data_IF_585826794936
#
_entry.id   IF_585826794936
#
_cell.length_a   1.000
_cell.length_b   1.000
_cell.length_c   1.000
_cell.angle_alpha   90.00
_cell.angle_beta   90.00
_cell.angle_gamma   90.00
#
_symmetry.space_group_name_H-M   'P 1'
#
loop_
_entity.id
_entity.type
_entity.pdbx_description
1 polymer ?
#
# COMPACT_ATOMS: atom_id res chain seq x y z
N UNK A 1 19.23 1.73 -8.30
CA UNK A 1 18.33 1.47 -7.20
C UNK A 1 17.23 0.58 -7.27
N UNK A 2 17.13 -0.83 -7.06
CA UNK A 2 16.75 -1.89 -7.48
C UNK A 2 15.51 -1.62 -6.21
N UNK A 3 14.53 -1.11 -7.36
CA UNK A 3 12.78 -1.01 -6.72
C UNK A 3 12.68 -2.57 -6.02
N UNK A 4 12.81 -2.66 -4.69
CA UNK A 4 12.11 -4.16 -4.24
C UNK A 4 10.90 -5.07 -4.48
N UNK A 5 11.18 -5.91 -5.45
CA UNK A 5 10.10 -6.87 -5.53
C UNK A 5 9.45 -7.12 -4.13
N UNK A 6 8.03 -6.77 -4.66
CA UNK A 6 7.10 -6.77 -3.23
C UNK A 6 6.89 -8.23 -3.40
N UNK A 7 7.14 -9.28 -4.16
CA UNK A 7 6.66 -10.57 -3.95
C UNK A 7 5.29 -10.88 -4.49
N UNK A 8 5.31 -12.15 -4.71
CA UNK A 8 3.83 -12.86 -5.92
C UNK A 8 2.60 -13.23 -4.85
N UNK A 9 1.65 -12.85 -4.83
CA UNK A 9 0.57 -13.12 -4.22
C UNK A 9 -0.52 -13.94 -4.52
N UNK A 10 -0.61 -15.22 -4.32
CA UNK A 10 -1.41 -16.53 -5.07
C UNK A 10 -2.84 -15.91 -3.88
N UNK A 11 -3.68 -15.41 -4.80
CA UNK A 11 -5.16 -15.30 -4.33
C UNK A 11 -6.25 -16.59 -4.26
N UNK A 12 -5.58 -17.47 -4.79
CA UNK A 12 -6.54 -18.86 -4.51
C UNK A 12 -6.18 -19.84 -4.56
N UNK A 13 -4.78 -20.27 -4.00
CA UNK A 13 -4.35 -21.45 -3.75
C UNK A 13 -4.01 -21.84 -2.12
N UNK A 14 -5.41 -22.86 -2.42
CA UNK A 14 -5.55 -23.42 -0.90
C UNK A 14 -4.29 -24.65 -1.06
N UNK A 15 -3.53 -24.45 0.54
CA UNK A 15 -2.82 -25.90 1.01
C UNK A 15 -3.05 -26.74 0.76
N UNK A 16 -2.55 -27.91 -0.18
CA UNK A 16 -3.05 -29.48 -0.66
C UNK A 16 -2.68 -30.00 0.37
N UNK A 17 -4.27 -30.48 0.94
CA UNK A 17 -4.45 -31.27 2.50
C UNK A 17 -4.66 -32.40 1.50
N UNK A 18 -4.09 -33.34 1.87
CA UNK A 18 -3.84 -34.47 1.32
C UNK A 18 -4.83 -35.32 2.43
N UNK A 19 -6.18 -35.61 0.94
CA UNK A 19 -7.29 -36.38 1.88
C UNK A 19 -7.55 -37.72 1.36
N UNK A 20 -8.05 -38.75 2.54
CA UNK A 20 -8.37 -40.13 1.93
C UNK A 20 -8.79 -40.50 0.77
N UNK A 21 -8.53 -41.54 0.09
CA UNK A 21 -9.36 -41.69 -0.73
C UNK A 21 -10.70 -42.38 -1.05
N UNK A 22 -12.01 -41.74 -1.19
CA UNK A 22 -12.96 -42.51 -1.67
C UNK A 22 -14.48 -41.80 -1.99
N UNK A 23 -14.87 -41.15 -1.29
CA UNK A 23 -15.72 -39.60 -1.10
C UNK A 23 -15.58 -38.57 -1.62
N UNK A 24 -14.10 -37.94 -1.47
CA UNK A 24 -14.10 -36.30 -1.71
C UNK A 24 -13.75 -36.15 -2.80
N UNK A 25 -13.62 -37.04 -4.24
CA UNK A 25 -13.33 -36.94 -5.60
C UNK A 25 -14.28 -35.91 -6.40
N UNK A 26 -15.32 -36.25 -6.36
CA UNK A 26 -16.18 -35.31 -7.05
C UNK A 26 -16.63 -33.50 -6.27
N UNK A 27 -16.75 -33.99 -5.32
CA UNK A 27 -16.86 -32.28 -4.14
C UNK A 27 -15.50 -31.19 -4.27
N UNK A 28 -14.43 -32.17 -4.60
CA UNK A 28 -13.05 -32.08 -5.15
C UNK A 28 -12.99 -31.18 -6.42
N UNK A 29 -13.31 -32.06 -7.27
CA UNK A 29 -13.45 -31.20 -8.76
C UNK A 29 -14.51 -30.29 -8.97
N UNK A 30 -15.75 -30.53 -8.14
CA UNK A 30 -16.98 -28.91 -8.13
C UNK A 30 -16.39 -28.10 -7.83
N UNK A 31 -15.89 -27.92 -6.60
CA UNK A 31 -14.97 -26.74 -5.54
C UNK A 31 -13.81 -25.76 -7.15
N UNK A 32 -13.04 -27.04 -7.09
CA UNK A 32 -11.80 -26.69 -8.22
C UNK A 32 -12.75 -26.11 -9.61
N UNK A 33 -13.65 -26.42 -10.22
CA UNK A 33 -14.50 -26.20 -11.18
C UNK A 33 -15.14 -24.40 -11.11
N UNK A 34 -15.65 -24.28 -9.86
CA UNK A 34 -16.51 -23.31 -9.07
C UNK A 34 -15.03 -22.10 -9.06
N UNK A 35 -13.93 -22.58 -8.62
CA UNK A 35 -12.86 -21.40 -8.04
C UNK A 35 -12.69 -21.10 -9.42
N UNK A 36 -12.05 -21.59 -10.49
CA UNK A 36 -11.64 -21.68 -11.94
C UNK A 36 -13.25 -20.42 -12.70
N UNK A 37 -14.17 -20.91 -12.21
CA UNK A 37 -15.22 -19.52 -12.88
C UNK A 37 -15.19 -18.89 -12.17
N UNK A 38 -15.14 -18.64 -10.76
CA UNK A 38 -14.58 -17.55 -10.10
C UNK A 38 -13.88 -16.74 -11.09
N UNK A 39 -12.49 -17.12 -10.35
CA UNK A 39 -11.23 -16.53 -11.07
C UNK A 39 -11.32 -15.79 -12.58
N UNK A 40 -12.04 -16.70 -13.20
CA UNK A 40 -12.42 -15.97 -14.56
C UNK A 40 -13.14 -14.65 -14.44
N UNK A 41 -14.24 -15.19 -13.91
CA UNK A 41 -15.70 -13.90 -14.00
C UNK A 41 -14.56 -12.68 -12.96
N UNK A 42 -13.82 -13.05 -12.06
CA UNK A 42 -12.98 -11.44 -11.68
C UNK A 42 -12.15 -11.50 -12.58
N UNK A 43 -11.15 -12.11 -13.14
CA UNK A 43 -10.72 -11.32 -14.01
C UNK A 43 -11.06 -10.82 -15.29
N UNK A 44 -12.33 -10.86 -15.71
CA UNK A 44 -12.74 -10.05 -17.51
C UNK A 44 -13.35 -8.99 -16.92
N UNK A 45 -14.27 -8.80 -14.72
CA UNK A 45 -14.45 -7.53 -14.52
C UNK A 45 -13.33 -6.87 -14.53
N UNK A 46 -12.08 -7.09 -13.91
CA UNK A 46 -11.06 -6.45 -13.52
C UNK A 46 -10.55 -5.86 -14.90
N UNK A 47 -10.48 -6.78 -15.91
CA UNK A 47 -10.05 -6.43 -17.19
C UNK A 47 -10.81 -5.20 -18.01
N UNK A 48 -12.13 -5.40 -17.38
CA UNK A 48 -13.03 -4.78 -18.50
C UNK A 48 -12.62 -2.92 -17.05
N UNK A 49 -12.65 -3.00 -16.71
CA UNK A 49 -12.28 -2.12 -15.29
C UNK A 49 -10.76 -1.10 -15.90
N UNK A 50 -9.79 -2.04 -16.17
CA UNK A 50 -8.83 -1.37 -16.28
C UNK A 50 -9.00 -0.57 -17.71
N UNK A 51 -9.60 -1.05 -18.53
CA UNK A 51 -10.00 0.09 -19.92
C UNK A 51 -10.68 0.79 -19.28
N UNK A 52 -11.90 0.99 -18.70
CA UNK A 52 -12.29 2.29 -18.34
C UNK A 52 -11.82 3.26 -17.12
N UNK A 53 -10.99 2.50 -16.39
CA UNK A 53 -10.28 3.88 -15.16
C UNK A 53 -9.04 4.78 -16.09
N UNK A 54 -9.38 5.95 -16.09
CA UNK A 54 -8.77 7.23 -16.59
C UNK A 54 -7.38 6.97 -15.92
N UNK A 55 -6.45 7.33 -15.64
CA UNK A 55 -5.20 7.44 -15.10
C UNK A 55 -4.24 8.00 -15.83
N UNK A 56 -2.90 8.69 -15.01
CA UNK A 56 -2.18 9.11 -16.10
C UNK A 56 -1.25 8.17 -16.86
N UNK A 57 -0.74 7.13 -16.48
CA UNK A 57 -0.63 5.83 -17.17
C UNK A 57 -1.15 4.86 -17.32
N UNK A 58 -1.99 4.79 -18.26
CA UNK A 58 -2.88 3.50 -18.58
C UNK A 58 -2.70 2.34 -18.13
N UNK A 59 -3.81 1.33 -18.02
CA UNK A 59 -3.38 -0.28 -17.80
C UNK A 59 -3.66 -1.25 -18.28
N UNK A 60 -2.40 -1.73 -18.73
CA UNK A 60 -2.57 -2.82 -19.94
C UNK A 60 -2.86 -4.12 -19.89
N UNK A 61 -3.78 -5.00 -20.46
CA UNK A 61 -4.68 -5.80 -20.35
C UNK A 61 -4.23 -6.62 -21.66
N UNK A 62 -2.78 -7.44 -21.54
CA UNK A 62 -2.18 -8.41 -22.34
C UNK A 62 -2.72 -10.20 -22.05
N UNK A 63 -4.06 -10.67 -22.41
CA UNK A 63 -3.90 -11.81 -22.01
C UNK A 63 -4.27 -12.33 -21.37
N UNK A 64 -3.58 -12.91 -20.21
CA UNK A 64 -3.75 -13.43 -18.55
C UNK A 64 -3.48 -12.50 -17.80
N UNK A 65 -3.03 -11.30 -18.51
CA UNK A 65 -2.18 -10.58 -17.24
C UNK A 65 -2.57 -9.10 -17.35
N UNK A 66 -2.68 -8.57 -16.52
CA UNK A 66 -3.46 -6.90 -16.14
C UNK A 66 -2.49 -6.60 -15.47
N UNK A 67 -1.88 -5.38 -16.22
CA UNK A 67 -0.83 -4.83 -15.62
C UNK A 67 -0.86 -3.06 -15.37
N UNK A 68 -0.83 -3.15 -14.03
CA UNK A 68 -1.18 -1.74 -13.37
C UNK A 68 -0.08 -1.00 -12.82
N UNK A 69 0.64 0.42 -13.31
CA UNK A 69 1.76 1.12 -12.55
C UNK A 69 1.37 2.01 -11.22
N UNK A 70 0.89 1.68 -10.29
CA UNK A 70 0.48 2.81 -9.20
C UNK A 70 1.27 3.66 -8.38
N UNK A 71 2.71 3.36 -8.86
CA UNK A 71 3.58 4.83 -8.77
C UNK A 71 4.45 4.69 -9.89
N UNK A 72 5.43 5.28 -10.04
CA UNK A 72 6.83 5.20 -11.33
C UNK A 72 7.57 4.29 -10.51
N UNK A 73 7.82 3.49 -11.59
CA UNK A 73 9.22 2.25 -11.45
C UNK A 73 8.76 1.09 -10.47
N UNK A 74 7.28 1.15 -10.01
CA UNK A 74 6.53 0.17 -9.82
C UNK A 74 5.41 -0.38 -10.23
N UNK A 75 5.21 -1.43 -10.73
CA UNK A 75 4.44 -2.25 -11.44
C UNK A 75 4.03 -3.58 -10.93
N UNK A 76 2.30 -3.15 -10.75
CA UNK A 76 1.63 -4.17 -10.22
C UNK A 76 1.22 -5.16 -11.05
N UNK A 77 1.16 -6.69 -11.39
CA UNK A 77 0.97 -7.19 -11.58
C UNK A 77 -0.37 -8.51 -11.82
N UNK A 78 -1.38 -8.35 -11.92
CA UNK A 78 -2.38 -9.49 -12.15
C UNK A 78 -2.61 -10.55 -12.80
N UNK A 79 -2.33 -11.40 -12.51
CA UNK A 79 -2.13 -13.03 -13.60
C UNK A 79 -3.18 -13.80 -13.34
N UNK A 80 -4.05 -14.39 -13.95
CA UNK A 80 -4.45 -15.34 -14.11
C UNK A 80 -4.00 -16.59 -14.97
N UNK A 81 -3.32 -17.88 -13.89
CA UNK A 81 -2.74 -18.54 -13.64
C UNK A 81 -3.87 -19.85 -13.71
N UNK A 82 -3.05 -20.80 -14.89
CA UNK A 82 -3.67 -22.22 -14.67
C UNK A 82 -2.68 -22.95 -14.51
N UNK A 83 -2.81 -23.75 -13.20
CA UNK A 83 -2.08 -24.74 -12.49
C UNK A 83 -2.69 -26.39 -13.50
N UNK A 84 -1.90 -25.99 -14.55
CA UNK A 84 -1.79 -27.32 -15.53
C UNK A 84 -0.25 -27.93 -14.55
N UNK A 85 -0.18 -29.03 -14.38
CA UNK A 85 0.70 -29.77 -14.11
C UNK A 85 2.01 -29.99 -14.85
N UNK A 86 2.47 -29.21 -15.47
CA UNK A 86 3.51 -28.86 -16.61
C UNK A 86 4.79 -27.84 -15.72
N UNK A 87 5.21 -29.42 -15.11
CA UNK A 87 6.32 -29.38 -14.49
C UNK A 87 7.66 -29.35 -15.61
N UNK A 88 7.62 -27.99 -16.09
CA UNK A 88 9.00 -28.20 -17.06
C UNK A 88 9.21 -27.05 -17.63
N UNK A 89 8.99 -25.61 -16.88
CA UNK A 89 9.27 -24.24 -17.70
C UNK A 89 9.64 -23.27 -16.14
N UNK A 90 9.59 -23.64 -15.18
CA UNK A 90 10.41 -22.45 -14.66
C UNK A 90 11.96 -22.78 -13.42
N UNK A 91 12.92 -22.10 -14.46
CA UNK A 91 14.24 -21.88 -13.53
C UNK A 91 13.80 -20.86 -13.12
N UNK A 92 12.65 -20.32 -12.25
CA UNK A 92 13.04 -18.89 -11.59
C UNK A 92 13.54 -19.65 -10.01
N UNK A 93 14.64 -19.31 -10.12
CA UNK A 93 15.54 -19.09 -8.63
C UNK A 93 14.81 -19.39 -7.56
N UNK A 94 14.95 -20.60 -7.05
CA UNK A 94 14.59 -20.69 -5.40
C UNK A 94 15.66 -19.38 -4.74
N UNK A 95 15.33 -18.54 -4.70
CA UNK A 95 15.38 -17.15 -3.36
C UNK A 95 14.91 -17.39 -2.72
N UNK A 96 15.41 -17.81 -1.38
CA UNK A 96 15.20 -18.13 0.04
C UNK A 96 13.50 -17.64 0.45
N UNK A 97 12.59 -18.27 0.95
CA UNK A 97 11.60 -17.79 1.96
C UNK A 97 12.01 -16.85 2.84
N UNK A 98 11.22 -15.82 2.83
CA UNK A 98 11.62 -14.55 3.32
C UNK A 98 11.40 -13.52 2.73
N UNK A 99 10.24 -11.87 2.45
CA UNK A 99 9.28 -12.04 3.98
C UNK A 99 8.66 -12.27 3.41
N UNK A 100 7.53 -13.66 3.27
CA UNK A 100 6.30 -14.01 2.80
C UNK A 100 5.34 -13.06 4.00
N UNK A 101 5.48 -12.73 5.08
CA UNK A 101 4.27 -13.39 6.20
C UNK A 101 3.91 -11.39 6.25
N UNK A 102 4.30 -10.22 5.53
CA UNK A 102 3.85 -9.28 5.08
C UNK A 102 2.85 -8.73 3.80
N UNK A 103 3.26 -10.01 2.93
CA UNK A 103 1.82 -9.81 1.59
C UNK A 103 0.86 -10.48 1.89
N UNK A 104 0.83 -11.66 2.98
CA UNK A 104 -0.55 -12.10 3.73
C UNK A 104 -1.42 -10.67 4.31
N UNK A 105 -0.75 -9.88 4.74
CA UNK A 105 -1.82 -8.76 4.78
C UNK A 105 -2.97 -7.93 3.16
N UNK A 106 -1.80 -7.97 2.31
CA UNK A 106 -2.82 -7.83 0.94
C UNK A 106 -3.45 -8.52 0.96
N UNK A 107 -2.89 -9.72 0.95
CA UNK A 107 -3.96 -11.42 0.09
C UNK A 107 -5.24 -11.53 1.05
N UNK A 108 -5.02 -11.24 2.30
CA UNK A 108 -6.09 -11.37 3.15
C UNK A 108 -7.38 -10.21 2.90
N UNK A 109 -6.73 -9.41 2.80
CA UNK A 109 -7.77 -7.84 2.22
C UNK A 109 -8.41 -7.99 0.83
N UNK A 110 -7.33 -8.75 -0.26
CA UNK A 110 -7.68 -8.65 -1.38
C UNK A 110 -8.77 -9.91 -1.60
N UNK A 111 -8.94 -11.21 -0.06
CA UNK A 111 -9.93 -11.76 -0.31
C UNK A 111 -10.88 -11.39 0.15
N UNK A 112 -10.82 -10.54 1.33
CA UNK A 112 -12.31 -9.68 1.76
C UNK A 112 -12.86 -9.15 0.48
N UNK A 113 -11.71 -8.39 -0.27
CA UNK A 113 -12.44 -7.46 -1.47
C UNK A 113 -12.88 -8.21 -2.46
N UNK A 114 -12.81 -9.06 -2.72
CA UNK A 114 -13.12 -10.32 -3.91
C UNK A 114 -14.26 -10.79 -3.08
N UNK A 115 -14.35 -11.20 -1.53
CA UNK A 115 -15.54 -12.13 -1.13
C UNK A 115 -16.83 -10.87 -1.40
N UNK A 116 -16.51 -9.75 -0.28
CA UNK A 116 -17.63 -8.76 -0.79
C UNK A 116 -18.12 -8.20 -2.28
N UNK A 117 -17.04 -7.92 -2.80
CA UNK A 117 -17.89 -7.85 -4.30
C UNK A 117 -18.39 -8.64 -4.91
N UNK A 118 -18.37 -10.00 -4.51
CA UNK A 118 -18.89 -11.45 -4.89
C UNK A 118 -20.61 -11.72 -3.62
N UNK A 119 -20.59 -10.69 -2.77
CA UNK A 119 -21.41 -10.50 -2.19
C UNK A 119 -22.18 -9.58 -2.30
N UNK A 120 -21.92 -8.49 -3.26
CA UNK A 120 -22.81 -7.56 -3.50
C UNK A 120 -23.19 -7.64 -5.21
N UNK A 121 -22.30 -8.21 -5.79
CA UNK A 121 -23.04 -8.95 -6.85
C UNK A 121 -24.34 -10.15 -6.78
N UNK A 122 -23.92 -10.93 -5.93
CA UNK A 122 -25.14 -11.43 -5.25
C UNK A 122 -26.26 -11.05 -4.89
N UNK A 123 -26.24 -9.85 -3.76
CA UNK A 123 -27.18 -9.59 -2.57
C UNK A 123 -27.71 -8.15 -3.34
N UNK A 124 -27.18 -7.35 -4.43
CA UNK A 124 -28.21 -5.92 -4.58
C UNK A 124 -27.92 -5.99 -6.37
N UNK A 125 -29.52 -5.86 -6.10
CA UNK A 125 -29.99 -4.63 -7.04
C UNK A 125 -30.53 -4.58 -8.34
N UNK A 126 -29.59 -5.62 -9.23
CA UNK A 126 -28.82 -4.91 -10.87
C UNK A 126 -29.78 -6.34 -11.49
N UNK A 127 -29.75 -7.40 -11.00
CA UNK A 127 -30.01 -8.69 -12.09
C UNK A 127 -31.37 -8.58 -12.30
N UNK A 128 -31.37 -8.35 -13.90
CA UNK A 128 -33.09 -9.08 -14.08
C UNK A 128 -33.98 -10.21 -13.79
N UNK A 129 -34.28 -9.98 -12.32
CA UNK A 129 -34.91 -11.76 -12.12
C UNK A 129 -35.98 -11.95 -12.94
N UNK A 130 -36.53 -13.24 -13.59
CA UNK A 130 -37.73 -13.39 -14.41
C UNK A 130 -38.99 -12.98 -13.23
N UNK A 131 -39.89 -12.38 -13.95
CA UNK A 131 -41.13 -11.66 -13.41
C UNK A 131 -41.72 -12.63 -12.46
N UNK A 132 -41.27 -13.97 -12.06
CA UNK A 132 -41.94 -14.85 -10.95
C UNK A 132 -41.13 -15.01 -10.11
N UNK A 133 -40.09 -13.97 -9.66
CA UNK A 133 -38.83 -14.07 -8.79
C UNK A 133 -39.53 -13.33 -7.34
N UNK A 134 -39.93 -13.30 -6.43
CA UNK A 134 -39.81 -12.80 -4.98
C UNK A 134 -38.84 -11.72 -4.77
N UNK A 135 -37.40 -11.90 -5.24
CA UNK A 135 -36.64 -10.83 -4.95
C UNK A 135 -35.54 -9.78 -6.06
N UNK A 136 -35.53 -8.59 -5.51
CA UNK A 136 -35.03 -7.44 -6.29
C UNK A 136 -35.98 -6.50 -6.27
N UNK A 137 -35.39 -5.06 -6.60
CA UNK A 137 -35.97 -3.83 -6.24
C UNK A 137 -37.43 -3.89 -7.87
N UNK A 138 -38.39 -3.51 -7.13
CA UNK A 138 -39.36 -3.07 -7.90
C UNK A 138 -39.76 -2.17 -8.77
N UNK A 139 -39.24 -1.32 -8.12
CA UNK A 139 -39.06 0.25 -9.33
C UNK A 139 -37.87 -0.06 -10.45
N UNK A 140 -36.97 -1.21 -10.43
CA UNK A 140 -35.57 -1.40 -11.56
C UNK A 140 -36.94 -1.91 -12.76
N UNK A 141 -38.02 -2.57 -12.38
CA UNK A 141 -38.95 -2.96 -13.29
C UNK A 141 -40.13 -2.50 -13.60
N UNK A 142 -40.23 -1.17 -13.46
CA UNK A 142 -41.27 0.21 -13.85
C UNK A 142 -40.75 0.34 -15.24
N UNK A 143 -41.02 0.11 -16.66
CA UNK A 143 -41.33 1.16 -17.79
C UNK A 143 -42.49 2.42 -17.45
N UNK A 144 -42.09 3.42 -17.68
CA UNK A 144 -42.90 4.85 -17.32
C UNK A 144 -42.65 6.01 -16.47
N UNK A 145 -43.05 6.50 -15.71
CA UNK A 145 -42.83 7.86 -15.47
C UNK A 145 -42.76 7.57 -14.17
N UNK A 146 -42.18 6.33 -13.52
CA UNK A 146 -42.40 5.99 -11.79
C UNK A 146 -41.06 4.98 -11.87
N UNK A 147 -40.21 4.79 -13.10
CA UNK A 147 -39.14 4.15 -13.36
C UNK A 147 -37.92 5.23 -12.93
N UNK A 148 -36.83 4.25 -12.43
CA UNK A 148 -35.79 5.24 -12.26
C UNK A 148 -35.08 5.50 -13.59
N UNK A 149 -34.78 6.91 -13.16
CA UNK A 149 -34.01 7.99 -14.03
C UNK A 149 -32.49 7.34 -14.34
N UNK A 150 -32.13 7.09 -15.86
CA UNK A 150 -30.75 6.93 -16.03
C UNK A 150 -29.57 7.50 -14.92
N UNK A 151 -29.69 8.62 -14.16
CA UNK A 151 -29.00 9.02 -13.02
C UNK A 151 -29.06 8.42 -12.01
N UNK A 152 -30.52 8.46 -11.51
CA UNK A 152 -30.88 7.78 -10.38
C UNK A 152 -30.19 6.39 -10.03
N UNK A 153 -30.35 5.28 -11.38
CA UNK A 153 -29.47 3.99 -11.55
C UNK A 153 -27.96 4.45 -11.51
N UNK A 154 -27.95 5.14 -11.95
CA UNK A 154 -26.08 5.59 -11.98
C UNK A 154 -25.72 5.88 -10.75
N UNK A 155 -26.69 6.72 -9.45
CA UNK A 155 -25.88 6.66 -8.26
C UNK A 155 -25.94 5.71 -7.40
N UNK A 156 -26.68 4.70 -7.90
CA UNK A 156 -27.31 3.15 -6.98
C UNK A 156 -26.05 2.23 -7.40
N UNK A 157 -25.28 2.43 -8.44
CA UNK A 157 -24.01 1.58 -8.91
C UNK A 157 -22.74 2.07 -7.59
N UNK A 158 -22.00 1.38 -6.93
CA UNK A 158 -20.92 1.51 -6.52
C UNK A 158 -20.00 2.45 -6.97
N UNK A 159 -19.83 3.35 -6.70
CA UNK A 159 -18.70 4.34 -7.43
C UNK A 159 -17.56 3.98 -7.56
N UNK A 160 -16.72 3.00 -7.03
CA UNK A 160 -15.25 2.61 -7.51
C UNK A 160 -15.60 1.21 -7.67
N UNK A 161 -14.61 1.03 -9.13
CA UNK A 161 -14.89 -0.40 -9.16
C UNK A 161 -14.07 -1.52 -8.21
N UNK A 162 -14.03 -2.49 -8.56
CA UNK A 162 -13.05 -3.63 -7.65
C UNK A 162 -11.59 -3.37 -8.11
N UNK A 163 -11.06 -2.92 -9.37
CA UNK A 163 -10.07 -3.11 -9.51
C UNK A 163 -9.06 -1.68 -8.91
N UNK A 164 -9.93 -0.64 -9.10
CA UNK A 164 -9.57 0.48 -7.82
C UNK A 164 -9.19 0.18 -7.13
N UNK A 165 -9.63 -0.03 -6.04
CA UNK A 165 -9.80 -0.50 -4.74
C UNK A 165 -8.35 -1.07 -4.83
N UNK A 166 -8.23 -2.35 -5.13
CA UNK A 166 -7.08 -3.53 -5.43
C UNK A 166 -5.91 -2.01 -5.30
N UNK A 167 -5.69 -1.27 -6.61
CA UNK A 167 -5.01 -0.05 -7.10
C UNK A 167 -4.37 0.52 -5.62
N UNK A 168 -5.56 1.41 -4.94
CA UNK A 168 -5.49 2.19 -3.48
C UNK A 168 -4.48 1.38 -2.76
N UNK A 169 -5.01 0.34 -2.44
CA UNK A 169 -4.88 -0.80 -1.44
C UNK A 169 -3.27 -0.95 -1.42
N UNK A 170 -3.06 -1.66 -3.03
CA UNK A 170 -1.62 -1.78 -3.19
C UNK A 170 -0.47 -0.35 -3.18
N UNK A 171 -0.96 0.36 -3.24
CA UNK A 171 -0.30 1.86 -3.09
C UNK A 171 -0.37 2.25 -1.67
N UNK A 172 -1.08 2.15 -0.80
CA UNK A 172 -1.11 2.08 0.51
C UNK A 172 0.04 1.24 1.29
N UNK A 173 0.10 0.20 1.12
CA UNK A 173 1.28 -0.95 1.44
C UNK A 173 2.29 -0.64 1.10
N UNK A 174 2.80 -0.28 -0.03
CA UNK A 174 3.94 -0.18 -0.68
C UNK A 174 4.30 1.40 0.03
N UNK A 175 3.15 2.37 0.03
CA UNK A 175 4.13 3.56 0.88
C UNK A 175 4.08 3.13 2.30
N UNK A 176 3.24 2.48 3.01
CA UNK A 176 3.94 2.16 4.31
C UNK A 176 4.96 1.27 4.40
N UNK A 177 5.39 0.30 4.03
CA UNK A 177 6.42 -0.29 3.29
C UNK A 177 8.13 0.81 3.26
N UNK A 178 7.29 1.59 2.29
CA UNK A 178 8.58 2.42 2.20
C UNK A 178 8.57 3.08 3.43
N UNK A 179 7.89 3.47 4.09
CA UNK A 179 8.34 4.32 5.05
C UNK A 179 8.70 3.82 6.24
N UNK A 180 8.36 2.46 6.58
CA UNK A 180 9.41 1.70 7.75
C UNK A 180 10.35 1.62 7.38
N UNK A 181 10.73 0.99 6.26
CA UNK A 181 12.33 0.83 5.80
C UNK A 181 12.94 2.21 6.02
N UNK A 182 12.63 3.33 5.70
CA UNK A 182 13.07 4.35 5.55
C UNK A 182 13.11 4.65 6.99
N UNK A 183 12.40 4.25 8.45
CA UNK A 183 12.39 4.96 9.74
C UNK A 183 13.32 4.01 10.07
N UNK A 184 13.68 2.32 9.44
CA UNK A 184 14.19 1.27 10.72
C UNK A 184 15.78 1.85 9.53
N UNK A 185 15.70 2.40 8.37
CA UNK A 185 16.76 2.59 7.92
C UNK A 185 18.01 3.71 8.45
N UNK A 186 17.12 4.34 9.20
CA UNK A 186 17.12 5.73 9.65
C UNK A 186 18.12 5.36 10.75
N UNK A 187 16.56 4.85 11.85
CA UNK A 187 17.34 4.57 13.34
C UNK A 187 18.46 3.97 13.52
N UNK A 188 18.90 3.00 12.79
CA UNK A 188 19.53 1.36 12.58
C UNK A 188 21.46 2.63 12.64
N UNK A 189 21.01 3.67 11.89
CA UNK A 189 22.35 3.98 11.07
C UNK A 189 22.86 5.77 12.18
N UNK A 190 21.89 5.66 13.07
CA UNK A 190 21.91 7.16 13.92
C UNK A 190 22.32 6.38 15.37
N UNK A 191 23.21 6.75 16.08
CA UNK A 191 23.20 6.50 17.24
C UNK A 191 22.21 7.40 18.21
N UNK A 192 22.48 8.50 18.50
CA UNK A 192 21.98 9.58 18.83
C UNK A 192 22.21 11.15 18.13
N UNK A 193 20.90 11.58 18.13
CA UNK A 193 19.61 11.19 18.52
C UNK A 193 18.85 10.32 18.55
N UNK A 194 18.20 8.90 19.11
CA UNK A 194 17.69 8.17 18.79
C UNK A 194 16.21 8.26 18.34
N UNK A 195 16.20 7.43 17.33
CA UNK A 195 14.80 7.21 16.96
C UNK A 195 13.99 6.50 16.83
N UNK A 196 12.48 6.25 17.54
CA UNK A 196 12.31 5.23 17.99
C UNK A 196 10.65 5.59 17.20
N UNK A 197 10.00 4.46 16.76
CA UNK A 197 8.92 4.53 16.07
C UNK A 197 8.11 3.74 16.79
N UNK A 198 6.92 3.78 16.65
CA UNK A 198 5.37 3.37 17.55
C UNK A 198 4.26 3.12 16.32
N UNK A 199 4.10 1.84 15.45
CA UNK A 199 3.03 1.77 14.80
C UNK A 199 1.87 2.09 15.66
N UNK A 200 0.71 2.41 15.05
CA UNK A 200 -0.70 2.15 15.39
C UNK A 200 -1.38 0.92 14.71
N UNK A 201 -2.10 0.35 15.94
CA UNK A 201 -2.91 -0.84 15.99
C UNK A 201 -3.85 -0.15 15.04
N UNK A 202 -4.72 0.42 15.03
CA UNK A 202 -6.13 1.29 14.13
C UNK A 202 -5.38 1.79 12.91
N UNK A 203 -5.61 1.10 11.91
CA UNK A 203 -5.19 0.84 10.69
C UNK A 203 -6.80 1.03 9.98
N UNK A 204 -6.81 1.79 9.38
CA UNK A 204 -7.83 1.90 8.13
C UNK A 204 -7.17 1.57 7.14
N UNK A 205 -8.37 0.80 5.89
CA UNK A 205 -7.58 -0.04 4.67
C UNK A 205 -6.36 0.78 3.60
N UNK A 206 -6.81 1.78 3.97
CA UNK A 206 -6.56 2.91 3.10
C UNK A 206 -5.55 4.18 3.95
N UNK A 207 -5.43 4.33 5.58
CA UNK A 207 -4.45 5.25 6.09
C UNK A 207 -4.27 4.25 7.11
N UNK A 208 -2.85 4.43 7.23
CA UNK A 208 -1.98 3.80 8.36
C UNK A 208 -1.59 4.99 8.87
N UNK A 209 -0.67 5.23 10.71
CA UNK A 209 -0.24 5.96 11.31
C UNK A 209 0.92 5.38 12.17
N UNK A 210 1.82 6.45 12.23
CA UNK A 210 3.15 6.09 13.00
C UNK A 210 3.43 7.24 13.85
N UNK A 211 3.53 7.15 15.33
CA UNK A 211 4.23 7.58 16.03
C UNK A 211 5.56 7.62 15.77
N UNK A 212 6.85 8.97 15.68
CA UNK A 212 7.98 9.16 15.58
C UNK A 212 8.06 9.71 16.89
N UNK A 213 9.46 9.20 17.13
CA UNK A 213 10.12 10.30 18.80
C UNK A 213 11.47 10.33 18.17
N UNK A 214 11.99 11.17 18.16
CA UNK A 214 13.18 11.65 18.30
C UNK A 214 13.89 11.95 19.47
N UNK A 215 14.75 11.66 19.86
CA UNK A 215 15.25 11.95 21.73
C UNK A 215 16.62 12.08 21.51
N UNK A 216 17.49 12.86 22.30
CA UNK A 216 18.88 13.02 22.05
C UNK A 216 19.64 12.53 23.85
N UNK A 217 20.23 11.37 23.45
CA UNK A 217 20.80 10.69 24.91
C UNK A 217 21.61 12.05 25.71
N UNK A 218 21.32 11.64 27.49
CA UNK A 218 21.44 12.67 28.52
C UNK A 218 20.95 13.75 28.77
N UNK A 219 20.13 14.52 27.73
CA UNK A 219 19.43 15.83 27.36
C UNK A 219 17.53 15.68 27.48
N UNK A 220 17.41 14.73 27.66
CA UNK A 220 16.02 13.99 27.43
C UNK A 220 15.05 15.48 28.81
N UNK A 221 15.72 16.06 29.75
CA UNK A 221 14.85 16.66 30.39
C UNK A 221 15.09 18.12 30.30
N UNK A 222 16.07 18.64 29.07
CA UNK A 222 16.35 19.99 29.01
C UNK A 222 16.18 20.01 26.95
N UNK A 223 16.36 19.58 26.29
CA UNK A 223 16.00 19.37 25.12
C UNK A 223 14.51 18.78 25.15
N UNK A 224 13.72 19.39 24.26
CA UNK A 224 12.03 19.21 24.10
C UNK A 224 12.44 18.03 22.76
N UNK A 225 11.98 16.79 23.11
CA UNK A 225 11.85 15.37 22.53
C UNK A 225 10.90 16.10 21.07
N UNK A 226 11.59 15.50 19.82
CA UNK A 226 10.31 16.26 18.81
C UNK A 226 9.36 14.74 18.63
N UNK A 227 7.99 14.84 18.54
CA UNK A 227 6.94 13.91 18.42
C UNK A 227 6.54 14.32 17.27
N UNK A 228 6.31 13.28 16.72
CA UNK A 228 5.75 13.39 15.16
C UNK A 228 4.59 12.12 14.79
N UNK A 229 3.55 13.02 14.21
CA UNK A 229 2.61 11.80 13.82
C UNK A 229 2.52 11.75 12.58
N UNK A 230 3.27 10.51 12.11
CA UNK A 230 3.03 10.34 10.27
C UNK A 230 1.78 9.73 10.37
N UNK A 231 0.78 10.34 9.33
CA UNK A 231 -0.34 9.40 8.90
C UNK A 231 -0.16 9.22 7.72
N UNK A 232 0.49 7.66 6.84
CA UNK A 232 0.21 7.28 5.60
C UNK A 232 -0.99 7.39 5.06
N UNK A 233 -0.94 7.78 3.32
CA UNK A 233 -2.65 7.59 3.18
C UNK A 233 -2.53 6.79 1.84
N UNK A 234 -3.02 6.80 0.87
CA UNK A 234 -2.84 6.24 -0.64
C UNK A 234 -1.89 6.91 -1.27
N UNK A 235 -1.31 8.12 -1.38
CA UNK A 235 -0.40 8.57 -2.40
C UNK A 235 0.59 9.78 -1.45
N UNK A 236 0.15 10.22 -0.30
CA UNK A 236 1.24 10.85 0.56
C UNK A 236 1.30 10.47 1.79
N UNK A 237 1.97 11.20 2.18
CA UNK A 237 2.20 10.70 3.86
C UNK A 237 2.09 12.16 4.77
N UNK A 238 0.86 12.47 5.44
CA UNK A 238 0.82 13.92 6.37
C UNK A 238 1.66 13.10 7.51
N UNK A 239 2.24 14.63 7.56
CA UNK A 239 3.15 14.89 9.37
C UNK A 239 2.67 16.03 10.06
N UNK A 240 1.98 15.00 11.23
CA UNK A 240 1.56 16.22 12.26
C UNK A 240 2.34 16.79 13.07
N UNK A 241 3.32 17.73 13.46
CA UNK A 241 3.77 17.94 14.60
C UNK A 241 2.98 18.20 15.66
N UNK A 242 3.78 17.82 16.88
CA UNK A 242 3.07 18.90 18.13
C UNK A 242 2.52 20.07 18.37
N UNK A 243 3.08 20.86 17.70
CA UNK A 243 2.37 22.74 17.38
C UNK A 243 1.16 22.22 16.32
N UNK A 244 0.58 21.39 16.06
CA UNK A 244 -0.48 21.32 15.44
C UNK A 244 -0.11 21.82 14.31
N UNK A 245 1.12 21.88 13.31
CA UNK A 245 1.72 21.90 12.23
C UNK A 245 1.56 20.79 11.58
N UNK A 246 1.00 20.95 9.95
CA UNK A 246 1.00 19.87 9.36
C UNK A 246 1.68 20.12 8.13
N UNK A 247 2.75 18.70 7.72
CA UNK A 247 3.65 18.99 6.50
C UNK A 247 3.06 17.70 5.48
N UNK A 248 2.81 17.75 4.02
CA UNK A 248 2.05 16.93 3.27
C UNK A 248 3.39 16.34 2.29
N UNK A 249 3.93 14.81 2.51
CA UNK A 249 5.06 14.68 1.94
C UNK A 249 4.96 13.48 0.74
N UNK A 250 5.38 13.78 -0.47
CA UNK A 250 5.01 12.70 -1.73
C UNK A 250 5.55 11.03 -1.39
N UNK A 251 5.16 10.73 -2.21
CA UNK A 251 5.54 9.18 -2.64
C UNK A 251 6.98 8.73 -2.28
N UNK A 252 7.90 9.67 -2.58
CA UNK A 252 8.98 9.25 -2.70
C UNK A 252 10.00 9.57 -1.40
N UNK A 253 10.66 8.37 -1.06
CA UNK A 253 11.56 7.73 -0.19
C UNK A 253 12.29 8.92 0.64
N UNK A 254 13.17 10.07 -0.35
CA UNK A 254 14.13 11.02 -0.39
C UNK A 254 13.05 12.29 0.70
N UNK A 255 12.27 12.48 -0.27
CA UNK A 255 11.85 13.73 0.76
C UNK A 255 11.31 13.04 2.11
N UNK A 256 10.92 11.86 2.52
CA UNK A 256 10.43 11.45 3.63
C UNK A 256 11.81 11.54 4.66
N UNK A 257 13.02 10.83 3.81
CA UNK A 257 14.50 10.94 3.97
C UNK A 257 14.96 12.31 5.08
N UNK A 258 14.89 13.07 3.98
CA UNK A 258 15.01 14.31 3.88
C UNK A 258 14.88 14.92 5.21
N UNK A 259 13.06 14.74 5.33
CA UNK A 259 11.84 15.43 6.42
C UNK A 259 12.53 15.22 7.62
N UNK A 260 13.02 13.89 8.11
CA UNK A 260 13.64 13.03 9.18
C UNK A 260 15.03 14.06 9.24
N UNK A 261 15.96 14.00 8.60
CA UNK A 261 17.25 14.23 8.93
C UNK A 261 16.90 15.71 9.09
N UNK A 262 16.49 16.57 8.63
CA UNK A 262 15.77 18.14 8.76
C UNK A 262 15.57 18.05 10.11
N UNK A 263 14.36 17.37 10.52
CA UNK A 263 14.59 17.42 11.90
C UNK A 263 15.35 16.93 13.19
N UNK A 264 16.02 16.16 12.86
CA UNK A 264 17.36 15.20 13.10
C UNK A 264 18.57 16.74 13.73
N UNK A 265 19.06 17.24 12.55
CA UNK A 265 19.77 18.85 12.74
C UNK A 265 19.19 19.83 13.38
N UNK A 266 18.08 19.43 13.83
CA UNK A 266 17.73 20.68 14.75
C UNK A 266 17.53 20.20 15.75
N UNK A 267 17.17 19.20 16.55
CA UNK A 267 17.53 18.68 17.69
C UNK A 267 19.07 18.51 18.29
N UNK A 268 20.02 18.25 17.02
CA UNK A 268 21.45 18.12 17.34
C UNK A 268 21.43 20.29 17.84
N UNK A 269 21.17 20.50 16.89
CA UNK A 269 21.31 22.47 17.02
C UNK A 269 20.94 22.82 18.36
N UNK A 270 19.62 22.16 18.92
CA UNK A 270 19.32 22.77 20.16
C UNK A 270 19.90 22.28 21.39
N UNK A 271 20.60 20.78 20.99
CA UNK A 271 21.22 19.58 22.15
C UNK A 271 22.80 20.84 22.25
N UNK A 272 23.37 20.80 21.54
CA UNK A 272 24.38 21.47 21.25
C UNK A 272 24.09 22.81 21.76
N UNK A 273 23.39 23.82 21.76
CA UNK A 273 23.49 25.05 21.87
C UNK A 273 22.53 24.90 24.15
N UNK A 274 21.68 23.92 24.10
CA UNK A 274 21.58 23.70 25.91
C UNK A 274 23.31 23.02 26.54
N UNK A 275 24.18 22.39 25.87
CA UNK A 275 25.55 22.15 26.18
C UNK A 275 26.06 23.38 26.62
N UNK A 276 26.44 24.37 24.81
CA UNK A 276 27.44 25.56 25.66
C UNK A 276 27.01 26.47 26.50
N UNK A 277 25.34 26.59 26.99
CA UNK A 277 24.78 27.40 28.18
C UNK A 277 24.89 26.81 29.65
N UNK A 278 24.63 25.41 29.37
CA UNK A 278 25.01 25.21 30.76
C UNK A 278 26.66 24.63 31.53
N UNK A 279 27.52 24.70 30.38
CA UNK A 279 28.80 24.40 31.04
C UNK A 279 30.07 25.89 30.06
N UNK A 280 28.85 27.16 30.63
CA UNK A 280 29.64 28.66 30.28
C UNK A 280 30.49 29.07 29.29
N UNK A 281 30.51 28.21 28.14
CA UNK A 281 31.34 28.09 26.78
C UNK A 281 30.79 29.89 26.34
N UNK A 282 31.33 30.81 26.74
CA UNK A 282 31.56 32.19 25.37
C UNK A 282 32.58 31.58 24.55
N UNK A 283 32.65 30.79 23.76
CA UNK A 283 33.27 30.47 22.92
C UNK A 283 32.22 31.05 21.48
N UNK A 284 32.75 32.25 20.57
CA UNK A 284 32.64 32.50 19.32
C UNK A 284 32.78 31.44 18.49
N UNK A 285 31.84 30.05 18.36
CA UNK A 285 31.80 29.37 16.90
C UNK A 285 30.88 29.92 15.88
N UNK A 286 32.02 30.20 15.10
CA UNK A 286 31.69 31.16 13.77
C UNK A 286 31.79 29.75 13.10
N UNK A 287 30.78 29.57 12.71
CA UNK A 287 30.07 28.36 11.52
C UNK A 287 30.61 29.35 10.15
N UNK A 288 31.89 28.98 9.07
CA UNK A 288 32.22 29.63 8.19
C UNK A 288 31.72 28.38 7.04
N UNK A 289 30.37 28.51 6.75
CA UNK A 289 30.22 27.10 5.62
C UNK A 289 31.38 27.95 4.44
N UNK A 290 32.12 26.93 3.71
CA UNK A 290 32.97 27.64 2.66
C UNK A 290 32.06 26.57 1.50
N UNK A 291 31.97 27.18 0.56
CA UNK A 291 31.36 26.61 -0.73
C UNK A 291 32.38 26.39 -1.35
N UNK A 292 33.06 24.76 -1.57
CA UNK A 292 34.09 24.96 -2.44
C UNK A 292 33.58 24.63 -3.92
N UNK A 293 33.31 25.54 -4.78
CA UNK A 293 33.48 25.05 -5.85
C UNK A 293 34.47 24.72 -6.68
N UNK A 294 34.43 23.13 -7.25
CA UNK A 294 35.21 22.66 -7.91
C UNK A 294 35.36 22.86 -9.32
N UNK A 295 36.22 23.93 -9.70
CA UNK A 295 36.45 23.98 -11.09
C UNK A 295 38.26 23.51 -11.59
N UNK A 296 37.93 22.21 -12.18
CA UNK A 296 38.82 21.78 -13.41
C UNK A 296 40.32 21.88 -12.77
N UNK A 297 41.18 20.63 -12.02
CA UNK A 297 42.46 20.17 -11.41
C UNK A 297 43.57 20.99 -12.34
N UNK A 298 44.21 21.94 -11.04
CA UNK A 298 45.81 21.42 -11.35
C UNK A 298 46.37 21.47 -10.31
N UNK A 299 47.19 20.53 -9.58
CA UNK A 299 48.19 20.74 -8.21
C UNK A 299 48.85 21.61 -8.21
N UNK A 300 49.55 22.70 -7.43
CA UNK A 300 50.78 23.09 -6.86
C UNK A 300 50.89 22.87 -5.60
#
# INVERSE_FOLDING_TARGET
PDIGDLGIVNLFKKPILKSKPGALHWQTKLENAQNVLLCREIFAQLSREAVQIKSQVPHVVVKNQIISQPFPGLQLCISLCHSSEDKKSQKSTSEKQGPEDHLYVLEHNLHQLIREFHKQTLSSNVMPHPASAPFGHKRMRLAGPQAFDKNEIGSLQPSEGLLEKIIKQAKHIFLRRATARTIDSLASRIEDPQIQAHWSNINDVYESSVKVLITSQDYEQICKSIQLQLNIGIEQIRVVHRDGRVITLSHQEQELQDFLLSQYGTVQKVAAKSWCNSHGASAKLSLKVTCCKTTNGITC
#
